data_IF_871687492952
#
_entry.id   IF_871687492952
#
_cell.length_a   1.000
_cell.length_b   1.000
_cell.length_c   1.000
_cell.angle_alpha   90.00
_cell.angle_beta   90.00
_cell.angle_gamma   90.00
#
_symmetry.space_group_name_H-M   'P 1'
#
loop_
_entity.id
_entity.type
_entity.pdbx_description
1 polymer ?
#
# COMPACT_ATOMS: atom_id res chain seq x y z
N UNK A 1 -36.88 6.69 -9.32
CA UNK A 1 -36.81 6.14 -11.05
C UNK A 1 -35.55 6.73 -10.93
N UNK A 2 -35.39 7.86 -11.42
CA UNK A 2 -34.01 8.36 -11.74
C UNK A 2 -32.85 8.00 -10.86
N UNK A 3 -32.79 8.26 -9.28
CA UNK A 3 -31.93 7.76 -8.08
C UNK A 3 -32.17 6.22 -7.96
N UNK A 4 -32.73 5.68 -7.55
CA UNK A 4 -32.56 4.07 -7.97
C UNK A 4 -31.85 3.35 -9.39
N UNK A 5 -31.84 3.99 -10.51
CA UNK A 5 -31.25 3.64 -11.39
C UNK A 5 -29.72 3.87 -11.23
N UNK A 6 -29.70 5.14 -10.89
CA UNK A 6 -27.84 5.95 -10.23
C UNK A 6 -27.58 5.00 -9.32
N UNK A 7 -28.32 4.40 -8.31
CA UNK A 7 -27.61 3.63 -7.06
C UNK A 7 -26.99 1.89 -8.23
N UNK A 8 -28.45 1.53 -8.48
CA UNK A 8 -28.07 0.05 -8.81
C UNK A 8 -26.96 -0.06 -10.04
N UNK A 9 -27.02 1.51 -10.81
CA UNK A 9 -25.50 1.38 -11.60
C UNK A 9 -24.21 1.65 -10.85
N UNK A 10 -23.86 2.36 -9.97
CA UNK A 10 -23.17 2.24 -8.64
C UNK A 10 -22.65 0.94 -8.31
N UNK A 11 -23.74 0.37 -7.94
CA UNK A 11 -23.53 -1.50 -7.19
C UNK A 11 -22.68 -2.12 -8.24
N UNK A 12 -23.16 -1.94 -9.72
CA UNK A 12 -22.81 -3.10 -10.92
C UNK A 12 -20.98 -2.71 -10.31
N UNK A 13 -20.75 -1.06 -11.15
CA UNK A 13 -19.84 -0.52 -11.49
C UNK A 13 -18.39 -1.09 -9.96
N UNK A 14 -18.76 -1.36 -8.99
CA UNK A 14 -18.27 -1.92 -7.62
C UNK A 14 -17.97 -3.23 -8.08
N UNK A 15 -19.00 -3.62 -7.87
CA UNK A 15 -18.78 -5.21 -8.61
C UNK A 15 -18.01 -5.59 -9.22
N UNK A 16 -18.04 -4.99 -10.37
CA UNK A 16 -16.92 -5.04 -11.23
C UNK A 16 -15.37 -4.32 -10.76
N UNK A 17 -15.08 -3.68 -10.36
CA UNK A 17 -14.23 -3.25 -9.61
C UNK A 17 -13.50 -4.36 -8.35
N UNK A 18 -14.43 -4.69 -7.87
CA UNK A 18 -13.80 -5.82 -6.82
C UNK A 18 -13.53 -7.21 -7.49
N UNK A 19 -14.08 -7.28 -8.66
CA UNK A 19 -13.85 -8.71 -9.57
C UNK A 19 -12.60 -8.51 -9.99
N UNK A 20 -12.19 -7.22 -10.29
CA UNK A 20 -11.16 -7.02 -11.44
C UNK A 20 -9.58 -7.01 -10.43
N UNK A 21 -10.02 -6.97 -9.40
CA UNK A 21 -9.25 -6.74 -8.33
C UNK A 21 -8.60 -7.83 -7.42
N UNK A 22 -9.74 -8.61 -7.76
CA UNK A 22 -8.91 -9.78 -6.94
C UNK A 22 -8.32 -10.95 -8.06
N UNK A 23 -8.49 -10.62 -9.58
CA UNK A 23 -7.74 -10.88 -10.46
C UNK A 23 -6.64 -10.34 -10.36
N UNK A 24 -6.31 -9.39 -10.21
CA UNK A 24 -5.46 -8.66 -10.56
C UNK A 24 -4.24 -9.11 -9.17
N UNK A 25 -4.86 -9.07 -7.95
CA UNK A 25 -4.27 -9.54 -6.90
C UNK A 25 -3.78 -11.24 -6.56
N UNK A 26 -4.48 -12.09 -7.74
CA UNK A 26 -4.27 -13.08 -7.93
C UNK A 26 -2.93 -13.73 -8.88
N UNK A 27 -2.41 -11.93 -9.66
CA UNK A 27 -1.57 -12.13 -10.70
C UNK A 27 -0.50 -11.40 -10.40
N UNK A 28 -0.65 -11.06 -9.13
CA UNK A 28 0.29 -9.63 -8.63
C UNK A 28 2.13 -10.79 -8.60
N UNK A 29 1.73 -12.34 -8.13
CA UNK A 29 2.88 -12.63 -7.90
C UNK A 29 3.81 -13.04 -9.48
N UNK A 30 3.32 -12.95 -10.72
CA UNK A 30 3.57 -12.85 -11.90
C UNK A 30 4.15 -11.37 -12.69
N UNK A 31 3.87 -11.07 -11.96
CA UNK A 31 3.54 -9.59 -12.20
C UNK A 31 4.54 -8.63 -11.61
N UNK A 32 4.99 -8.29 -10.78
CA UNK A 32 6.04 -7.26 -10.11
C UNK A 32 6.54 -8.00 -8.88
N UNK A 33 7.89 -7.94 -8.98
CA UNK A 33 9.05 -8.32 -8.00
C UNK A 33 8.61 -7.90 -6.47
N UNK A 34 7.92 -7.22 -6.02
CA UNK A 34 7.37 -6.50 -5.05
C UNK A 34 6.21 -5.49 -5.12
N UNK A 35 5.00 -5.68 -3.88
CA UNK A 35 4.11 -5.34 -3.89
C UNK A 35 3.90 -4.73 -2.53
N UNK A 36 3.79 -3.43 -1.97
CA UNK A 36 3.39 -3.25 -0.57
C UNK A 36 2.07 -2.02 -0.96
N UNK A 37 1.36 -2.77 0.57
CA UNK A 37 0.33 -2.10 0.68
C UNK A 37 -0.35 -1.33 1.80
N UNK A 38 -0.54 -0.44 2.07
CA UNK A 38 -0.97 -0.26 3.05
C UNK A 38 -1.76 0.79 3.75
N UNK A 39 -2.85 0.20 4.24
CA UNK A 39 -3.87 1.30 4.33
C UNK A 39 -3.69 2.88 5.30
N UNK A 40 -4.04 3.77 5.00
CA UNK A 40 -3.66 5.05 5.50
C UNK A 40 -5.28 5.14 6.39
N UNK A 41 -5.12 6.45 7.71
CA UNK A 41 -5.99 6.99 8.11
C UNK A 41 -6.95 7.51 7.52
N UNK A 42 -6.51 8.35 6.92
CA UNK A 42 -6.83 10.11 5.94
C UNK A 42 -6.35 9.56 4.69
N UNK A 43 -6.78 9.91 3.20
CA UNK A 43 -6.82 9.94 2.01
C UNK A 43 -5.16 10.54 2.22
N UNK A 44 -4.30 10.71 0.91
CA UNK A 44 -3.40 11.56 0.82
C UNK A 44 -3.63 12.07 -0.85
N UNK A 45 -3.17 13.31 -0.83
CA UNK A 45 -3.76 14.14 -2.22
C UNK A 45 -1.85 14.11 -2.51
N UNK A 46 -1.02 13.36 -2.26
CA UNK A 46 0.39 13.68 -2.33
C UNK A 46 1.16 12.26 -2.09
N UNK A 47 2.16 12.54 -2.55
CA UNK A 47 3.28 11.49 -2.11
C UNK A 47 4.75 11.78 -3.11
N UNK A 48 5.82 11.65 -2.39
CA UNK A 48 6.96 11.99 -2.55
C UNK A 48 8.23 10.95 -2.09
N UNK A 49 8.84 10.93 -2.26
CA UNK A 49 10.07 9.67 -1.85
C UNK A 49 11.24 10.97 -1.83
N UNK A 50 11.79 10.67 -0.63
CA UNK A 50 12.80 11.41 -0.50
C UNK A 50 14.14 10.41 -0.25
N UNK A 51 15.38 11.17 -1.03
CA UNK A 51 16.65 10.96 -1.67
C UNK A 51 17.35 9.87 -1.02
N UNK A 52 17.26 9.97 0.69
CA UNK A 52 18.06 9.08 1.74
C UNK A 52 17.38 7.96 2.07
N UNK A 53 18.77 7.27 1.51
CA UNK A 53 18.49 5.25 1.69
C UNK A 53 19.36 4.85 2.90
N UNK A 54 18.93 4.84 3.72
CA UNK A 54 20.01 4.02 4.70
C UNK A 54 19.59 2.30 4.86
N UNK A 55 21.27 1.93 5.04
CA UNK A 55 20.87 0.20 5.42
C UNK A 55 21.44 -0.08 6.08
N UNK A 56 20.71 -0.63 7.39
CA UNK A 56 21.07 -0.68 8.65
C UNK A 56 21.85 -1.73 8.64
N UNK A 57 23.13 -1.73 9.42
CA UNK A 57 24.11 -2.99 9.18
C UNK A 57 23.68 -4.23 9.86
N UNK A 58 23.48 -5.36 9.21
CA UNK A 58 22.75 -7.15 8.90
C UNK A 58 21.58 -6.94 9.04
N UNK A 59 21.24 -5.83 8.19
CA UNK A 59 19.94 -6.37 7.68
C UNK A 59 19.73 -6.39 6.33
N UNK A 60 18.71 -7.10 5.89
CA UNK A 60 18.36 -7.65 4.44
C UNK A 60 17.43 -6.32 3.98
N UNK A 61 16.86 -5.35 4.43
CA UNK A 61 16.18 -4.34 4.19
C UNK A 61 17.15 -3.18 4.02
N UNK A 62 16.47 -1.82 3.43
CA UNK A 62 16.97 -0.37 3.00
C UNK A 62 15.81 0.06 3.58
N UNK A 63 15.97 1.21 4.85
CA UNK A 63 14.66 2.45 4.67
C UNK A 63 15.24 3.29 4.21
N UNK A 64 13.77 3.82 3.20
CA UNK A 64 13.68 5.04 2.68
C UNK A 64 12.44 5.44 3.17
N UNK A 65 12.12 7.41 2.68
CA UNK A 65 11.56 7.71 3.46
C UNK A 65 10.20 8.47 2.29
N UNK A 66 9.41 8.85 2.30
CA UNK A 66 8.61 9.24 1.60
C UNK A 66 7.77 10.76 3.01
N UNK A 67 7.02 11.67 1.72
CA UNK A 67 5.82 12.59 2.22
C UNK A 67 4.64 12.25 2.15
N UNK A 68 3.86 12.39 3.35
CA UNK A 68 2.65 11.84 2.59
C UNK A 68 1.66 13.48 3.23
N UNK A 69 0.36 13.78 2.59
CA UNK A 69 -0.36 14.47 3.64
C UNK A 69 -1.88 13.76 3.86
N UNK A 70 -2.56 14.23 4.80
CA UNK A 70 -3.81 14.18 5.32
C UNK A 70 -4.93 14.80 4.41
N UNK A 71 -5.57 13.95 4.28
CA UNK A 71 -6.86 15.16 3.72
C UNK A 71 -8.16 14.49 4.59
N UNK A 72 -8.48 15.87 5.88
CA UNK A 72 -8.71 15.42 6.72
C UNK A 72 -10.42 16.09 6.81
N UNK A 73 -11.76 15.51 7.17
CA UNK A 73 -13.17 16.09 7.55
C UNK A 73 -12.67 17.59 8.04
N UNK A 74 -13.70 18.58 8.20
CA UNK A 74 -13.64 19.92 8.24
C UNK A 74 -13.24 20.13 10.08
N UNK A 75 -13.65 19.05 10.50
CA UNK A 75 -13.64 18.83 11.88
C UNK A 75 -11.84 18.26 12.53
N UNK A 76 -11.01 18.01 11.51
CA UNK A 76 -9.89 17.35 12.10
C UNK A 76 -9.30 17.95 11.41
N UNK A 77 -7.64 17.97 11.80
CA UNK A 77 -6.55 19.28 11.55
C UNK A 77 -5.98 18.38 10.35
N UNK A 78 -5.13 19.30 9.43
CA UNK A 78 -4.37 18.29 8.59
C UNK A 78 -3.35 18.15 9.22
N UNK A 79 -2.47 17.01 8.27
CA UNK A 79 -0.85 16.97 8.64
C UNK A 79 -0.01 16.78 7.50
N UNK A 80 1.34 16.89 7.51
CA UNK A 80 2.06 16.40 7.05
C UNK A 80 2.68 15.73 7.64
N UNK A 81 2.97 14.36 6.56
CA UNK A 81 3.55 13.23 7.44
C UNK A 81 4.99 12.32 6.54
N UNK A 82 5.58 12.00 7.46
CA UNK A 82 7.19 11.58 6.91
C UNK A 82 6.73 9.98 7.12
N UNK A 83 6.77 9.06 6.45
CA UNK A 83 6.43 7.77 6.53
C UNK A 83 7.67 7.06 5.98
N UNK A 84 8.21 6.12 6.50
CA UNK A 84 9.20 4.95 6.46
C UNK A 84 8.92 4.09 5.73
N UNK A 85 9.42 3.83 4.79
CA UNK A 85 9.67 2.01 4.10
C UNK A 85 10.40 1.28 3.80
N UNK A 86 10.03 -0.12 4.43
CA UNK A 86 11.39 -0.69 4.45
C UNK A 86 11.35 -1.83 3.34
N UNK A 87 12.59 -1.49 2.47
CA UNK A 87 12.19 -2.06 0.81
C UNK A 87 13.66 -3.23 0.99
N UNK A 88 13.39 -4.21 0.00
CA UNK A 88 14.45 -5.83 0.29
C UNK A 88 15.27 -5.01 -0.16
N UNK A 89 16.61 -5.43 0.03
CA UNK A 89 17.72 -5.58 -0.70
C UNK A 89 18.13 -6.63 -2.12
N UNK A 90 18.51 -5.97 -3.18
CA UNK A 90 18.18 -6.90 -3.86
C UNK A 90 19.05 -8.42 -4.13
N UNK A 91 19.82 -8.45 -3.33
CA UNK A 91 20.01 -9.68 -2.67
C UNK A 91 19.87 -10.71 -1.62
N UNK A 92 18.33 -10.32 -1.40
CA UNK A 92 17.58 -10.88 -0.11
C UNK A 92 16.91 -11.60 -1.26
N UNK A 93 16.78 -13.26 -0.50
CA UNK A 93 16.06 -14.25 -0.86
C UNK A 93 14.75 -14.01 -1.09
N UNK A 94 14.30 -14.26 -2.41
CA UNK A 94 13.25 -14.37 -2.62
C UNK A 94 12.05 -15.25 -2.55
N UNK A 95 11.53 -15.76 -1.27
CA UNK A 95 10.98 -17.21 -1.55
C UNK A 95 9.35 -17.39 -2.11
N UNK A 96 8.85 -16.87 -3.21
CA UNK A 96 7.84 -16.82 -4.02
C UNK A 96 6.50 -17.77 -3.21
N UNK A 97 7.38 -19.24 -2.84
CA UNK A 97 6.57 -20.00 -1.74
C UNK A 97 5.41 -19.31 -0.92
N UNK A 98 6.18 -17.85 -0.34
CA UNK A 98 5.76 -17.92 0.96
C UNK A 98 4.45 -16.54 0.98
N UNK A 99 3.23 -16.67 -0.20
CA UNK A 99 2.25 -16.24 -0.71
C UNK A 99 1.31 -17.08 -0.16
N UNK A 100 0.94 -16.37 0.81
CA UNK A 100 -0.14 -16.39 1.99
C UNK A 100 -1.37 -15.55 1.15
N UNK A 101 -2.67 -16.32 0.79
CA UNK A 101 -3.63 -15.44 -0.14
C UNK A 101 -4.27 -15.04 1.35
N UNK A 102 -4.20 -15.98 2.30
CA UNK A 102 -5.32 -15.59 3.94
C UNK A 102 -4.65 -14.82 4.49
N UNK A 103 -3.68 -14.01 4.27
CA UNK A 103 -2.92 -12.75 5.58
C UNK A 103 -3.52 -11.44 5.02
N UNK A 104 -5.02 -11.59 5.47
CA UNK A 104 -6.09 -10.42 5.12
C UNK A 104 -5.89 -9.30 5.41
N UNK A 105 -4.54 -8.58 5.67
CA UNK A 105 -4.50 -6.90 5.53
C UNK A 105 -3.02 -6.66 5.66
N UNK A 106 -1.96 -7.26 5.01
CA UNK A 106 -0.52 -7.32 5.31
C UNK A 106 0.24 -7.71 3.62
N UNK A 107 -0.59 -6.99 2.59
CA UNK A 107 0.30 -7.72 1.20
C UNK A 107 2.06 -6.81 1.45
N UNK A 108 2.51 -8.06 1.52
CA UNK A 108 4.26 -8.06 1.55
C UNK A 108 4.77 -9.16 0.77
N UNK A 109 5.46 -9.25 -0.26
CA UNK A 109 6.28 -10.24 -0.88
C UNK A 109 7.44 -9.84 -0.65
N UNK A 110 8.33 -11.29 0.22
CA UNK A 110 9.53 -10.79 -0.01
C UNK A 110 9.97 -10.97 1.65
N UNK A 111 11.36 -11.52 1.71
CA UNK A 111 12.02 -11.52 3.10
C UNK A 111 11.92 -9.98 4.12
N UNK A 112 11.84 -8.93 3.80
CA UNK A 112 11.55 -8.40 4.82
C UNK A 112 10.22 -7.63 4.45
N UNK A 113 9.17 -7.99 5.28
CA UNK A 113 7.72 -7.74 5.13
C UNK A 113 7.66 -6.11 4.92
N UNK A 114 7.48 -5.59 3.70
CA UNK A 114 7.29 -4.28 3.02
C UNK A 114 6.72 -3.09 4.06
N UNK A 115 7.54 -3.23 5.35
CA UNK A 115 7.11 -2.21 6.44
C UNK A 115 6.92 -0.67 6.43
N UNK A 116 5.45 -0.50 5.60
CA UNK A 116 5.08 1.39 6.36
C UNK A 116 4.90 1.46 7.38
N UNK A 117 5.82 2.43 8.36
CA UNK A 117 5.44 3.07 9.43
C UNK A 117 5.29 4.33 9.52
N UNK A 118 3.72 4.34 9.23
CA UNK A 118 3.19 5.64 9.54
C UNK A 118 3.48 6.38 10.73
N UNK A 119 3.62 7.83 11.12
CA UNK A 119 4.04 8.06 12.59
C UNK A 119 2.32 8.46 13.40
N UNK A 120 1.15 7.97 12.71
CA UNK A 120 -0.19 8.32 13.12
C UNK A 120 -0.93 6.73 13.14
N UNK A 121 -1.53 6.50 13.99
CA UNK A 121 -2.06 5.41 13.65
C UNK A 121 -3.87 4.92 12.70
N UNK A 122 -3.93 3.87 12.60
CA UNK A 122 -4.24 3.25 11.27
C UNK A 122 -5.51 3.26 11.08
N UNK A 123 -6.32 3.68 9.93
CA UNK A 123 -7.91 3.29 9.57
C UNK A 123 -8.29 3.83 8.01
N UNK A 124 -8.06 2.37 7.22
CA UNK A 124 -8.74 2.65 5.82
C UNK A 124 -8.49 3.28 5.03
N UNK A 125 -7.05 3.22 4.11
CA UNK A 125 -6.82 3.73 2.82
C UNK A 125 -5.35 3.39 2.42
N UNK A 126 -5.87 2.54 1.20
CA UNK A 126 -4.69 1.49 0.85
C UNK A 126 -3.64 2.44 -0.25
N UNK A 127 -2.30 2.50 -0.16
CA UNK A 127 -1.36 3.07 -0.49
C UNK A 127 -0.53 2.03 -1.26
N UNK A 128 -0.94 1.87 -2.97
CA UNK A 128 0.02 0.78 -3.45
C UNK A 128 1.05 1.56 -4.20
N UNK A 129 2.51 1.01 -3.58
CA UNK A 129 3.65 1.38 -3.81
C UNK A 129 4.33 0.46 -5.20
N UNK A 130 4.67 0.73 -6.12
CA UNK A 130 5.05 0.11 -7.19
C UNK A 130 6.33 1.06 -7.75
N UNK A 131 7.81 0.41 -7.01
CA UNK A 131 9.50 0.83 -7.33
C UNK A 131 9.15 -0.14 -8.91
N UNK A 132 9.86 0.57 -9.80
CA UNK A 132 10.13 0.29 -10.87
C UNK A 132 11.68 0.79 -11.37
#
# INVERSE_FOLDING_TARGET
MGKDEDEMRGEVEERLINEEYKIWKKNTPFLYDLVITHALEWPSLTVEWLPDREEPPGKDYSVQKMILGTHTSENEPNYLMLAQVQLPLEDAENDARLYDDDRTEYGGFGCANGKVLPSLSTSNLRILLLKW
#
